data_IF_031170159179
#
_entry.id   IF_031170159179
#
_cell.length_a   1.000
_cell.length_b   1.000
_cell.length_c   1.000
_cell.angle_alpha   90.00
_cell.angle_beta   90.00
_cell.angle_gamma   90.00
#
_symmetry.space_group_name_H-M   'P 1'
#
loop_
_entity.id
_entity.type
_entity.pdbx_description
1 polymer ?
#
# COMPACT_ATOMS: atom_id res chain seq x y z
N UNK A 1 12.16 -6.63 -4.10
CA UNK A 1 10.57 -6.62 -3.98
C UNK A 1 10.07 -6.10 -3.01
N UNK A 2 9.31 -5.09 -3.10
CA UNK A 2 8.80 -4.06 -2.12
C UNK A 2 7.89 -4.85 -0.88
N UNK A 3 8.22 -4.72 0.10
CA UNK A 3 7.72 -5.38 1.54
C UNK A 3 6.01 -5.58 1.16
N UNK A 4 5.20 -5.44 0.86
CA UNK A 4 3.89 -4.86 0.70
C UNK A 4 3.21 -6.45 0.36
N UNK A 5 4.16 -7.39 -0.20
CA UNK A 5 3.16 -9.37 -0.10
C UNK A 5 3.53 -9.44 1.23
N UNK A 6 3.77 -9.27 2.06
CA UNK A 6 4.18 -9.77 3.77
C UNK A 6 2.67 -8.96 4.71
N UNK A 7 2.30 -7.53 4.03
CA UNK A 7 1.38 -6.67 4.53
C UNK A 7 0.28 -7.30 5.13
N UNK A 8 -0.66 -7.23 6.14
CA UNK A 8 -2.10 -7.62 6.74
C UNK A 8 -2.75 -6.34 6.21
N UNK A 9 -4.20 -6.96 6.18
CA UNK A 9 -5.27 -5.72 5.38
C UNK A 9 -5.06 -4.49 6.15
N UNK A 10 -4.98 -4.36 7.36
CA UNK A 10 -4.82 -2.96 7.42
C UNK A 10 -3.86 -1.96 7.29
N UNK A 11 -2.67 -2.93 7.38
CA UNK A 11 -1.69 -2.22 6.83
C UNK A 11 -1.17 -2.15 5.16
N UNK A 12 -1.82 -2.65 4.31
CA UNK A 12 -2.31 -2.52 3.49
C UNK A 12 -3.15 -1.22 3.01
N UNK A 13 -3.88 -0.91 3.80
CA UNK A 13 -5.17 0.16 3.19
C UNK A 13 -3.75 1.54 4.22
N UNK A 14 -3.53 1.53 5.26
CA UNK A 14 -2.28 2.78 5.40
C UNK A 14 -1.80 3.38 4.16
N UNK A 15 -1.01 1.95 3.79
CA UNK A 15 0.21 2.13 2.32
C UNK A 15 -0.78 3.09 1.42
N UNK A 16 -1.80 2.68 1.08
CA UNK A 16 -2.67 2.74 -0.03
C UNK A 16 -3.01 4.43 0.40
N UNK A 17 -3.76 4.84 1.33
CA UNK A 17 -3.72 5.97 1.66
C UNK A 17 -2.61 6.49 1.73
N UNK A 18 -1.39 6.50 2.50
CA UNK A 18 -0.17 7.40 2.06
C UNK A 18 0.17 7.69 1.00
N UNK A 19 0.08 6.91 -0.07
CA UNK A 19 0.31 7.09 -1.45
C UNK A 19 -1.04 7.57 -2.32
N UNK A 20 -1.70 7.75 -1.79
CA UNK A 20 -2.72 8.96 -2.24
C UNK A 20 -4.20 8.24 -3.03
N UNK A 21 -4.12 6.57 -2.63
CA UNK A 21 -5.20 6.21 -3.50
C UNK A 21 -6.30 6.41 -2.20
N UNK A 22 -7.44 6.25 -3.21
CA UNK A 22 -8.85 6.15 -2.20
C UNK A 22 -9.33 4.45 -2.07
N UNK A 23 -9.14 4.57 -0.86
CA UNK A 23 -9.87 2.88 -0.29
C UNK A 23 -10.98 2.78 0.31
N UNK A 24 -11.38 1.94 0.73
CA UNK A 24 -13.13 1.50 0.86
C UNK A 24 -12.89 0.57 2.12
N UNK A 25 -13.49 0.59 3.39
CA UNK A 25 -13.94 -0.26 4.41
C UNK A 25 -13.77 -1.65 3.85
N UNK A 26 -14.73 -2.02 2.80
CA UNK A 26 -14.96 -2.99 2.47
C UNK A 26 -14.51 -4.00 1.65
N UNK A 27 -13.23 -3.46 1.33
CA UNK A 27 -12.51 -3.75 0.14
C UNK A 27 -11.44 -4.94 1.27
N UNK A 28 -10.94 -6.21 0.21
CA UNK A 28 -10.44 -7.32 0.57
C UNK A 28 -9.19 -6.64 0.70
N UNK A 29 -7.81 -7.80 1.25
CA UNK A 29 -6.33 -7.58 0.89
C UNK A 29 -6.22 -7.79 -0.26
N UNK A 30 -6.73 -8.44 -0.77
CA UNK A 30 -5.94 -8.84 -2.50
C UNK A 30 -6.07 -7.14 -3.49
N UNK A 31 -7.08 -7.06 -3.03
CA UNK A 31 -7.88 -5.69 -3.76
C UNK A 31 -6.88 -4.97 -3.26
N UNK A 32 -7.13 -4.38 -1.99
CA UNK A 32 -6.13 -3.53 -2.05
C UNK A 32 -4.65 -3.46 -2.27
N UNK A 33 -4.07 -4.65 -2.18
CA UNK A 33 -2.87 -5.34 -3.07
C UNK A 33 -2.36 -4.80 -4.22
N UNK A 34 -3.75 -5.28 -5.03
CA UNK A 34 -3.61 -5.31 -6.05
C UNK A 34 -3.69 -3.02 -6.68
N UNK A 35 -4.61 -3.12 -5.90
CA UNK A 35 -4.80 -1.13 -6.11
C UNK A 35 -3.19 -0.55 -6.32
N UNK A 36 -2.41 -0.88 -5.28
CA UNK A 36 -1.13 -0.05 -4.99
C UNK A 36 -0.82 -0.77 -6.08
N UNK A 37 -0.27 -1.99 -6.24
CA UNK A 37 0.51 -2.35 -7.45
C UNK A 37 0.43 -1.84 -8.71
N UNK A 38 -1.09 -1.52 -8.77
CA UNK A 38 -1.40 -1.09 -10.07
C UNK A 38 -1.35 0.30 -10.28
N UNK A 39 -0.70 1.28 -9.00
CA UNK A 39 -1.04 2.35 -9.22
C UNK A 39 0.42 3.00 -9.88
N UNK A 40 0.19 4.50 -10.15
CA UNK A 40 1.17 5.02 -10.95
C UNK A 40 2.83 5.15 -9.99
N UNK A 41 2.15 5.98 -8.57
CA UNK A 41 3.16 6.17 -7.34
C UNK A 41 4.30 4.85 -7.15
N UNK A 42 3.41 3.91 -7.13
CA UNK A 42 4.01 2.04 -7.14
C UNK A 42 5.06 1.86 -8.04
N UNK A 43 4.46 2.00 -9.13
CA UNK A 43 5.37 2.07 -10.65
C UNK A 43 6.33 3.20 -10.74
N UNK A 44 6.24 4.63 -10.61
CA UNK A 44 7.72 5.40 -10.57
C UNK A 44 7.86 5.91 -10.06
N UNK A 45 7.24 6.47 -8.27
CA UNK A 45 7.77 6.46 -7.14
C UNK A 45 8.21 5.36 -6.20
N UNK A 46 9.12 4.89 -6.23
CA UNK A 46 9.31 3.64 -5.70
C UNK A 46 9.89 4.31 -3.93
N UNK A 47 10.39 5.37 -3.77
CA UNK A 47 10.93 6.09 -2.40
C UNK A 47 9.67 6.11 -1.89
N UNK A 48 8.67 6.88 -2.20
CA UNK A 48 7.05 7.26 -1.74
C UNK A 48 6.76 6.00 -0.65
N UNK A 49 6.52 4.41 -1.83
CA UNK A 49 6.25 3.22 -1.32
C UNK A 49 6.97 2.92 -0.38
N UNK A 50 8.20 3.18 -0.40
CA UNK A 50 8.87 2.58 0.59
C UNK A 50 8.89 2.96 1.85
N UNK A 51 8.81 4.38 1.80
CA UNK A 51 8.19 4.91 3.14
C UNK A 51 6.90 4.78 3.74
N UNK A 52 5.97 4.65 2.79
CA UNK A 52 4.61 4.25 2.89
C UNK A 52 4.84 2.66 3.65
N UNK A 53 5.63 1.91 3.08
CA UNK A 53 5.77 0.22 3.92
C UNK A 53 6.11 0.55 5.17
N UNK A 54 7.17 1.19 5.07
CA UNK A 54 8.32 1.68 6.52
C UNK A 54 7.10 2.08 7.81
N UNK A 55 6.49 3.10 7.20
CA UNK A 55 5.55 3.91 8.75
C UNK A 55 4.15 2.28 8.72
N UNK A 56 4.10 2.03 7.71
CA UNK A 56 2.87 1.18 7.92
C UNK A 56 3.27 -0.22 8.60
N UNK A 57 4.50 -0.75 8.76
CA UNK A 57 5.53 -1.62 9.45
C UNK A 57 6.05 -1.35 10.78
N UNK A 58 6.49 -0.32 11.37
CA UNK A 58 6.61 0.26 12.30
C UNK A 58 5.73 0.58 13.24
N UNK A 59 4.21 0.41 12.76
CA UNK A 59 3.03 0.62 13.59
C UNK A 59 2.84 -0.64 14.15
#
# INVERSE_FOLDING_TARGET
MLGIAKLKKDELRTVAEEIGLVVNEGMKKSELRRLIEDSDVFKNDNEAVKSAVEDALEN
#
